data_IF_199593396904
#
_entry.id   IF_199593396904
#
_cell.length_a   1.000
_cell.length_b   1.000
_cell.length_c   1.000
_cell.angle_alpha   90.00
_cell.angle_beta   90.00
_cell.angle_gamma   90.00
#
_symmetry.space_group_name_H-M   'P 1'
#
loop_
_entity.id
_entity.type
_entity.pdbx_description
1 polymer ?
#
# COMPACT_ATOMS: atom_id res chain seq x y z
N UNK A 1 -5.66 5.51 -18.96
CA UNK A 1 -4.60 4.64 -18.79
C UNK A 1 -5.25 3.30 -18.43
N UNK A 2 -5.06 2.04 -18.87
CA UNK A 2 -5.41 0.97 -18.88
C UNK A 2 -4.85 0.99 -17.27
N UNK A 3 -6.29 0.35 -16.31
CA UNK A 3 -5.57 0.01 -14.74
C UNK A 3 -4.81 -1.59 -14.55
N UNK A 4 -5.21 -2.60 -15.55
CA UNK A 4 -4.34 -3.55 -15.58
C UNK A 4 -3.40 -3.89 -16.09
N UNK A 5 -2.83 -3.26 -17.04
CA UNK A 5 -1.66 -2.98 -17.79
C UNK A 5 -0.99 -1.94 -16.76
N UNK A 6 -1.34 -0.97 -15.83
CA UNK A 6 -0.75 0.02 -15.05
C UNK A 6 0.06 -1.09 -13.87
N UNK A 7 -0.61 -2.06 -13.30
CA UNK A 7 -0.65 -3.11 -11.97
C UNK A 7 0.51 -3.91 -12.57
N UNK A 8 -0.12 -4.60 -13.52
CA UNK A 8 1.25 -5.36 -14.23
C UNK A 8 2.57 -4.14 -13.87
N UNK A 9 2.71 -3.37 -15.32
CA UNK A 9 4.51 -2.57 -14.41
C UNK A 9 4.34 -2.86 -13.45
N UNK A 10 3.30 -2.27 -11.92
CA UNK A 10 3.88 -1.97 -10.64
C UNK A 10 4.26 -3.38 -10.30
N UNK A 11 4.09 -4.59 -10.13
CA UNK A 11 4.56 -5.97 -10.29
C UNK A 11 5.78 -6.35 -10.99
N UNK A 12 6.24 -6.05 -12.04
CA UNK A 12 7.29 -5.93 -12.76
C UNK A 12 8.62 -4.66 -11.75
N UNK A 13 8.28 -3.72 -12.04
CA UNK A 13 8.66 -2.82 -11.36
C UNK A 13 9.81 -2.97 -9.89
N UNK A 14 8.94 -3.64 -8.77
CA UNK A 14 8.79 -4.11 -7.77
C UNK A 14 9.15 -5.26 -7.71
N UNK A 15 9.57 -6.15 -8.48
CA UNK A 15 10.23 -7.61 -8.25
C UNK A 15 11.60 -8.03 -8.25
N UNK A 16 11.85 -6.88 -7.73
CA UNK A 16 13.88 -6.92 -7.32
C UNK A 16 13.56 -7.01 -5.98
N UNK A 17 12.77 -7.10 -5.01
CA UNK A 17 12.44 -6.89 -4.01
C UNK A 17 12.12 -8.72 -3.85
N UNK A 18 12.80 -9.38 -2.90
CA UNK A 18 12.66 -11.17 -2.64
C UNK A 18 11.57 -10.93 -1.79
N UNK A 19 10.73 -12.13 -1.90
CA UNK A 19 10.24 -12.44 -0.53
C UNK A 19 10.60 -12.67 0.93
N UNK A 20 9.80 -11.58 1.75
CA UNK A 20 11.13 -11.84 3.18
C UNK A 20 10.66 -12.79 4.49
N UNK A 21 11.78 -13.47 4.48
CA UNK A 21 11.79 -14.12 5.81
C UNK A 21 10.74 -13.63 7.03
N UNK A 22 11.26 -12.34 7.24
CA UNK A 22 10.31 -12.15 8.45
C UNK A 22 9.87 -10.81 7.64
N UNK A 23 8.36 -10.35 7.62
CA UNK A 23 8.00 -9.17 6.88
C UNK A 23 7.82 -8.05 8.04
N UNK A 24 7.82 -7.97 9.40
CA UNK A 24 7.86 -7.37 10.31
C UNK A 24 8.75 -7.43 11.40
N UNK A 25 9.25 -6.32 12.23
CA UNK A 25 10.07 -6.23 13.23
C UNK A 25 9.87 -7.32 14.66
N UNK A 26 10.13 -8.94 14.42
CA UNK A 26 9.00 -9.74 15.29
C UNK A 26 9.36 -9.31 16.81
N UNK A 27 10.93 -8.70 17.09
CA UNK A 27 11.35 -8.50 18.77
C UNK A 27 10.79 -7.38 19.32
N UNK A 28 10.18 -6.43 18.42
CA UNK A 28 9.73 -4.98 18.84
C UNK A 28 8.10 -5.10 19.72
N UNK A 29 7.77 -5.61 19.51
CA UNK A 29 6.22 -5.97 20.01
C UNK A 29 5.63 -7.53 19.76
N UNK A 30 4.56 -7.80 20.67
CA UNK A 30 3.59 -9.00 20.42
C UNK A 30 2.70 -8.68 19.39
N UNK A 31 1.95 -7.22 19.10
CA UNK A 31 1.59 -6.67 18.12
C UNK A 31 2.09 -7.53 16.30
N UNK A 32 3.98 -7.15 16.40
CA UNK A 32 4.30 -7.33 15.50
C UNK A 32 4.87 -8.49 15.08
N UNK A 33 4.54 -9.30 16.05
CA UNK A 33 4.86 -11.05 15.58
C UNK A 33 3.68 -11.48 15.14
N UNK A 34 2.27 -11.09 15.29
CA UNK A 34 1.02 -11.68 15.04
C UNK A 34 1.04 -11.40 13.97
N UNK A 35 1.66 -10.27 13.24
CA UNK A 35 1.08 -9.66 11.90
C UNK A 35 2.05 -10.07 11.27
N UNK A 36 3.40 -10.73 11.62
CA UNK A 36 4.38 -11.48 11.03
C UNK A 36 4.26 -13.01 10.59
N UNK A 37 2.97 -13.62 11.95
CA UNK A 37 2.82 -15.48 12.12
C UNK A 37 1.48 -14.89 10.84
N UNK A 38 0.58 -13.72 10.66
CA UNK A 38 -0.74 -13.59 9.59
C UNK A 38 -0.19 -13.72 8.62
N UNK A 39 1.09 -12.95 8.02
CA UNK A 39 1.52 -12.91 6.71
C UNK A 39 2.73 -13.09 6.34
N UNK A 40 3.87 -13.64 6.82
CA UNK A 40 5.45 -13.99 6.84
C UNK A 40 5.51 -15.59 5.72
N UNK A 41 4.53 -15.79 5.81
CA UNK A 41 4.27 -17.16 4.20
C UNK A 41 3.76 -16.85 2.74
N UNK A 42 3.06 -15.64 3.36
CA UNK A 42 1.74 -16.01 2.17
C UNK A 42 2.94 -14.48 0.69
N UNK A 43 2.46 -15.45 -0.37
CA UNK A 43 2.95 -14.54 -1.59
C UNK A 43 2.23 -13.84 -1.88
N UNK A 44 3.04 -12.41 -2.49
CA UNK A 44 2.37 -11.16 -2.63
C UNK A 44 1.01 -11.17 -3.63
N UNK A 45 0.79 -11.89 -4.09
CA UNK A 45 -0.34 -11.61 -5.01
C UNK A 45 -1.56 -12.24 -4.38
N UNK A 46 -0.95 -12.84 -3.42
CA UNK A 46 -2.31 -13.98 -2.43
C UNK A 46 -2.64 -13.45 -1.21
N UNK A 47 -1.97 -11.88 -1.14
CA UNK A 47 -2.30 -11.51 0.27
C UNK A 47 -3.84 -10.82 0.38
N UNK A 48 -4.53 -11.10 1.03
CA UNK A 48 -6.24 -10.76 1.63
C UNK A 48 -6.45 -9.17 2.22
N UNK A 49 -7.23 -8.49 1.87
CA UNK A 49 -7.58 -7.36 2.49
C UNK A 49 -7.81 -8.00 4.12
N UNK A 50 -8.23 -9.16 4.62
CA UNK A 50 -8.43 -9.35 5.72
C UNK A 50 -6.64 -9.67 6.71
N UNK A 51 -5.57 -10.09 6.11
CA UNK A 51 -4.83 -9.76 6.24
C UNK A 51 -3.74 -8.69 6.23
N UNK A 52 -4.84 -7.65 5.22
CA UNK A 52 -3.90 -6.29 5.40
C UNK A 52 -4.51 -5.47 6.33
N UNK A 53 -5.68 -5.34 6.91
CA UNK A 53 -6.48 -4.90 7.76
C UNK A 53 -7.13 -3.50 7.37
N UNK A 54 -7.41 -2.82 8.02
CA UNK A 54 -8.57 -1.31 7.94
C UNK A 54 -7.83 -0.30 8.19
N UNK A 55 -8.11 0.72 7.52
CA UNK A 55 -7.44 2.25 7.59
C UNK A 55 -6.99 2.64 9.01
N UNK A 56 -7.94 1.89 10.07
CA UNK A 56 -7.01 2.55 11.40
C UNK A 56 -6.03 1.28 12.08
N UNK A 57 -6.42 0.26 11.16
CA UNK A 57 -5.65 -0.53 11.85
C UNK A 57 -4.89 -1.70 10.59
N UNK A 58 -4.11 -1.79 10.38
CA UNK A 58 -3.08 -2.93 9.01
C UNK A 58 -1.77 -2.70 9.44
N UNK A 59 -1.50 -4.18 8.22
CA UNK A 59 0.16 -4.56 8.66
C UNK A 59 1.25 -3.52 7.94
N UNK A 60 0.68 -2.57 6.97
CA UNK A 60 1.81 -1.69 6.19
C UNK A 60 2.42 -0.83 7.30
N UNK A 61 1.86 -0.33 8.72
CA UNK A 61 2.88 0.62 9.51
C UNK A 61 3.90 -0.38 10.23
N UNK A 62 3.85 -1.47 9.98
CA UNK A 62 4.82 -2.66 10.39
C UNK A 62 5.46 -3.48 9.51
N UNK A 63 5.70 -2.72 8.54
CA UNK A 63 6.58 -3.35 7.82
C UNK A 63 7.52 -3.09 7.67
N UNK A 64 8.78 -4.02 7.64
CA UNK A 64 10.01 -3.36 6.88
C UNK A 64 10.21 -3.17 5.76
N UNK A 65 11.14 -2.52 5.82
CA UNK A 65 11.80 -1.93 4.18
C UNK A 65 11.49 -2.99 3.20
N UNK A 66 11.79 -4.26 3.73
CA UNK A 66 11.91 -4.91 2.45
C UNK A 66 10.75 -5.32 2.11
N UNK A 67 9.99 -5.74 3.31
CA UNK A 67 8.30 -5.91 3.44
C UNK A 67 7.66 -5.23 2.98
N UNK A 68 7.72 -4.04 2.87
CA UNK A 68 6.85 -3.04 2.34
C UNK A 68 7.33 -3.09 0.62
N UNK A 69 8.64 -3.30 0.05
CA UNK A 69 8.66 -3.45 -1.28
C UNK A 69 8.34 -4.26 -2.05
N UNK A 70 8.27 -5.85 -1.42
CA UNK A 70 7.57 -6.81 -1.18
C UNK A 70 6.53 -6.77 -1.58
N UNK A 71 5.76 -6.11 -0.73
CA UNK A 71 4.04 -6.11 -0.84
C UNK A 71 3.53 -5.00 -1.51
N UNK A 72 4.32 -4.47 -1.40
CA UNK A 72 3.46 -2.78 -2.04
C UNK A 72 2.39 -2.96 -3.65
N UNK A 73 3.03 -3.93 -4.37
CA UNK A 73 2.21 -3.97 -5.90
C UNK A 73 1.02 -4.51 -5.43
N UNK A 74 1.08 -5.53 -4.58
CA UNK A 74 -0.49 -5.83 -4.26
C UNK A 74 -1.72 -4.79 -3.34
N UNK A 75 -0.87 -3.65 -2.70
CA UNK A 75 -1.56 -2.57 -2.13
C UNK A 75 -2.29 -1.74 -3.08
N UNK A 76 -1.05 -1.47 -3.91
CA UNK A 76 -1.68 -0.71 -5.13
C UNK A 76 -2.56 -1.40 -6.00
N UNK A 77 -2.66 -2.30 -6.40
CA UNK A 77 -3.77 -3.29 -7.14
C UNK A 77 -4.88 -3.19 -6.45
N UNK A 78 -4.79 -3.53 -5.36
CA UNK A 78 -6.02 -3.41 -4.25
C UNK A 78 -6.86 -1.81 -4.23
N UNK A 79 -5.92 -0.86 -4.59
CA UNK A 79 -6.53 0.35 -3.81
C UNK A 79 -6.87 0.66 -5.93
N UNK A 80 -6.25 0.41 -6.90
CA UNK A 80 -6.65 1.52 -8.00
C UNK A 80 -7.53 -0.25 -9.07
N UNK A 81 -8.24 -0.79 -7.96
CA UNK A 81 -9.00 -1.96 -8.50
C UNK A 81 -10.69 -1.56 -7.83
N UNK A 82 -10.25 -0.52 -6.52
CA UNK A 82 -11.82 -0.34 -6.06
C UNK A 82 -12.04 -1.56 -5.05
N UNK A 83 -11.04 -2.20 -4.59
CA UNK A 83 -11.63 -3.65 -3.54
C UNK A 83 -11.95 -2.77 -1.96
N UNK A 84 -12.51 -3.90 -1.83
CA UNK A 84 -12.93 -3.24 -0.37
C UNK A 84 -12.02 -4.12 0.81
N UNK A 85 -12.12 -3.45 1.85
CA UNK A 85 -11.30 -3.94 3.32
C UNK A 85 -12.28 -5.08 3.98
N UNK A 86 -11.28 -5.71 4.72
CA UNK A 86 -12.38 -6.62 5.75
C UNK A 86 -13.85 -6.33 6.42
N UNK A 87 -13.71 -4.68 6.25
CA UNK A 87 -15.36 -4.33 6.62
C UNK A 87 -16.17 -3.85 5.89
N UNK A 88 -15.83 -4.12 4.45
CA UNK A 88 -16.58 -3.25 3.35
C UNK A 88 -16.36 -1.84 3.16
N UNK A 89 -14.91 -1.17 3.40
CA UNK A 89 -14.51 0.29 3.07
C UNK A 89 -13.92 -0.08 2.30
N UNK A 90 -13.78 0.87 1.13
CA UNK A 90 -13.01 0.64 0.23
C UNK A 90 -11.45 1.26 0.10
N UNK A 91 -10.56 -0.24 -0.02
CA UNK A 91 -9.46 -0.11 0.65
C UNK A 91 -8.50 1.32 0.03
N UNK A 92 -8.32 1.76 -1.15
CA UNK A 92 -8.28 3.60 -1.66
C UNK A 92 -7.80 4.11 -0.29
N UNK A 93 -8.88 4.67 0.66
CA UNK A 93 -9.02 4.90 1.82
C UNK A 93 -7.72 4.27 2.75
N UNK A 94 -7.73 3.13 2.85
CA UNK A 94 -6.57 2.65 3.80
C UNK A 94 -5.28 2.89 3.22
N UNK A 95 -4.98 3.03 1.41
CA UNK A 95 -3.70 3.42 0.99
C UNK A 95 -3.51 5.13 0.89
N UNK A 96 -4.46 5.88 1.37
CA UNK A 96 -3.96 6.79 1.22
C UNK A 96 -3.45 7.34 2.62
N UNK A 97 -4.34 6.66 3.94
CA UNK A 97 -3.80 6.79 4.90
C UNK A 97 -2.14 6.01 5.62
N UNK A 98 -1.93 5.15 5.13
CA UNK A 98 -0.65 4.38 5.52
C UNK A 98 0.19 4.62 4.49
N UNK A 99 -0.11 4.70 3.33
CA UNK A 99 1.05 4.90 2.44
C UNK A 99 1.19 6.33 1.83
N UNK A 100 -0.01 6.79 1.45
CA UNK A 100 -0.02 8.21 0.39
C UNK A 100 0.30 9.34 1.61
N UNK A 101 -0.18 9.27 2.95
CA UNK A 101 0.72 10.21 3.91
C UNK A 101 1.50 10.08 4.48
N UNK A 102 2.70 9.02 4.00
CA UNK A 102 3.47 8.90 5.03
C UNK A 102 5.19 8.95 3.56
N UNK A 103 4.98 9.52 2.84
CA UNK A 103 6.33 9.25 1.78
C UNK A 103 7.75 9.10 2.44
N UNK A 104 7.98 10.18 3.77
CA UNK A 104 9.13 10.14 4.04
C UNK A 104 9.76 8.86 5.31
N UNK A 105 8.54 8.13 5.34
CA UNK A 105 8.52 6.93 6.37
C UNK A 105 9.86 6.10 5.84
N UNK A 106 10.74 5.88 7.16
CA UNK A 106 11.70 4.86 6.70
C UNK A 106 11.31 3.57 5.97
N UNK A 107 10.38 3.23 6.45
CA UNK A 107 9.71 1.97 5.23
C UNK A 107 9.62 2.09 3.68
N UNK A 108 10.06 3.20 3.08
CA UNK A 108 10.24 3.16 1.88
C UNK A 108 11.52 3.73 1.42
N UNK A 109 12.28 3.64 2.36
CA UNK A 109 13.75 4.22 1.96
C UNK A 109 14.58 3.08 1.22
N UNK A 110 14.46 1.81 0.76
CA UNK A 110 14.62 1.21 -0.30
C UNK A 110 14.02 1.61 -1.70
N UNK A 111 13.70 2.22 -1.72
CA UNK A 111 12.50 2.84 -2.87
C UNK A 111 13.50 3.65 -3.96
N UNK A 112 13.83 2.74 -5.29
CA UNK A 112 14.13 3.66 -6.02
C UNK A 112 13.49 5.01 -6.88
N UNK A 113 13.55 6.16 -7.20
CA UNK A 113 13.31 7.11 -8.36
C UNK A 113 11.69 6.52 -8.89
N UNK A 114 11.95 5.36 -9.60
CA UNK A 114 10.68 4.90 -10.33
C UNK A 114 9.76 4.48 -9.93
N UNK A 115 10.08 3.50 -8.13
CA UNK A 115 9.10 3.16 -7.30
C UNK A 115 8.34 4.43 -6.73
N UNK A 116 9.14 5.39 -6.27
CA UNK A 116 8.17 6.17 -5.72
C UNK A 116 7.38 7.14 -6.32
N UNK A 117 7.68 6.95 -8.03
CA UNK A 117 6.80 7.54 -8.65
C UNK A 117 5.63 6.88 -9.32
N UNK A 118 5.58 5.30 -9.29
CA UNK A 118 4.67 4.63 -9.50
C UNK A 118 3.71 4.61 -8.46
N UNK A 119 3.88 5.13 -7.13
CA UNK A 119 3.09 5.10 -5.51
C UNK A 119 2.40 6.91 -6.18
N UNK A 120 3.40 7.56 -6.57
CA UNK A 120 2.28 8.80 -6.78
C UNK A 120 1.37 9.00 -7.89
N UNK A 121 1.42 8.12 -8.88
CA UNK A 121 0.71 7.78 -10.16
C UNK A 121 -0.45 7.01 -9.47
N UNK A 122 -0.14 5.82 -8.44
CA UNK A 122 -1.34 5.44 -8.07
C UNK A 122 -2.33 6.58 -7.41
N UNK A 123 -1.95 7.60 -6.79
CA UNK A 123 -2.64 8.43 -6.08
C UNK A 123 -3.18 9.39 -6.93
N UNK A 124 -2.93 9.79 -8.00
CA UNK A 124 -3.22 10.32 -9.48
C UNK A 124 -4.17 9.26 -9.87
N UNK A 125 -4.20 8.22 -10.35
CA UNK A 125 -5.32 7.14 -10.04
C UNK A 125 -6.63 7.44 -9.90
N UNK A 126 -6.42 7.02 -8.53
CA UNK A 126 -7.59 6.90 -7.82
C UNK A 126 -7.85 8.29 -7.80
N UNK A 127 -7.26 9.78 -7.59
CA UNK A 127 -8.04 10.90 -7.52
C UNK A 127 -8.28 11.22 -8.91
N UNK A 128 -8.33 10.79 -10.22
CA UNK A 128 -8.82 10.84 -11.11
C UNK A 128 -10.05 10.04 -11.69
N UNK A 129 -9.80 8.64 -11.11
CA UNK A 129 -11.43 7.90 -10.94
C UNK A 129 -12.01 7.68 -10.27
N UNK A 130 -11.55 7.99 -8.75
CA UNK A 130 -12.73 7.60 -7.72
C UNK A 130 -13.03 9.10 -7.04
N UNK A 131 -12.94 10.65 -7.53
CA UNK A 131 -13.08 11.38 -6.79
C UNK A 131 -14.09 11.26 -6.17
N UNK A 132 -15.22 10.72 -6.72
CA UNK A 132 -16.86 11.09 -5.75
C UNK A 132 -16.88 10.17 -4.69
N UNK A 133 -15.89 8.86 -4.83
CA UNK A 133 -15.98 7.72 -3.61
C UNK A 133 -15.17 8.66 -2.76
N UNK A 134 -14.45 9.19 -2.54
CA UNK A 134 -13.38 9.81 -2.23
C UNK A 134 -13.79 10.92 -1.13
N UNK A 135 -14.93 11.75 -2.36
CA UNK A 135 -15.73 12.59 -1.39
C UNK A 135 -16.66 12.21 -0.35
N UNK A 136 -17.60 11.21 -0.70
CA UNK A 136 -18.31 10.43 0.12
C UNK A 136 -17.98 10.02 1.35
N UNK A 137 -16.45 9.85 1.60
CA UNK A 137 -15.48 8.89 2.46
C UNK A 137 -14.51 10.31 3.38
N UNK A 138 -14.87 11.25 2.54
CA UNK A 138 -14.11 12.36 3.36
C UNK A 138 -12.68 12.18 3.11
N UNK A 139 -12.24 11.74 1.94
CA UNK A 139 -11.02 11.72 1.87
C UNK A 139 -10.35 12.77 0.43
N UNK A 140 -11.02 14.30 0.25
CA UNK A 140 -10.59 14.48 -1.33
C UNK A 140 -9.87 15.72 -0.66
N UNK A 141 -9.33 16.63 0.64
CA UNK A 141 -8.16 16.96 0.97
C UNK A 141 -7.10 16.06 1.36
N UNK A 142 -7.17 14.38 1.85
CA UNK A 142 -5.68 13.92 1.78
C UNK A 142 -5.24 13.67 0.78
N UNK A 143 -5.57 13.17 -0.62
CA UNK A 143 -5.21 12.91 -1.57
C UNK A 143 -4.63 13.68 -2.38
N UNK A 144 -4.77 14.98 -2.12
CA UNK A 144 -4.09 15.85 -2.50
C UNK A 144 -2.56 16.25 -1.84
N UNK A 145 -2.85 16.08 -0.66
CA UNK A 145 -1.66 16.06 0.35
C UNK A 145 -0.58 14.77 0.22
N UNK A 146 -1.41 13.87 -0.09
CA UNK A 146 -0.58 12.33 -0.73
C UNK A 146 0.15 12.38 -1.84
N UNK A 147 -0.31 13.49 -2.75
CA UNK A 147 0.09 13.62 -4.09
C UNK A 147 0.98 14.43 -3.71
N UNK A 148 1.24 15.06 -2.99
CA UNK A 148 1.60 16.62 -3.13
C UNK A 148 3.14 15.69 -2.21
N UNK A 149 2.97 14.92 -1.40
CA UNK A 149 4.26 14.44 -0.29
C UNK A 149 5.27 13.30 -1.15
N UNK A 150 4.72 12.68 -2.27
CA UNK A 150 5.10 11.79 -3.02
C UNK A 150 5.65 12.17 -4.74
N UNK A 151 5.77 13.80 -4.57
CA UNK A 151 5.96 14.94 -5.72
C UNK A 151 7.53 15.45 -5.37
N UNK A 152 8.24 15.34 -3.86
CA UNK A 152 9.24 15.47 -3.84
C UNK A 152 10.53 14.85 -3.78
#
# INVERSE_FOLDING_TARGET
MDISIFVDKTYDLFSTFDKPLVATKVDHCDECRDHNDEIGGVNCRDLSPEQIGTVCWGISSFLTQEAMGYYIPRLIELAVTAEDDKHGTPYMCSFINQIGLSSSSDQFALFSKAQRLAVRDTLFILKDTYMDTLIEHCWEDEIDGAITQWGT
#
